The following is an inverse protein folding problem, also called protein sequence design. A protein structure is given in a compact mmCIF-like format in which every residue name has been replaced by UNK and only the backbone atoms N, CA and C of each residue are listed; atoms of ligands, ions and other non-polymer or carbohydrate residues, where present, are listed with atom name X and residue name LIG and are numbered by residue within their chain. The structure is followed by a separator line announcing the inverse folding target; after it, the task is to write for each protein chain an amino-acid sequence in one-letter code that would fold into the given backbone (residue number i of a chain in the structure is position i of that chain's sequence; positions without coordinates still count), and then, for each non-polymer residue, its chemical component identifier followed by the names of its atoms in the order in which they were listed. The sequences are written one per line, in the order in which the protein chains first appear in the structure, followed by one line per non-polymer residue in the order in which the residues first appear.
data_IF_667226470805
#
_entry.id   IF_667226470805
#
_cell.length_a   1.000
_cell.length_b   1.000
_cell.length_c   1.000
_cell.angle_alpha   90.00
_cell.angle_beta   90.00
_cell.angle_gamma   90.00
#
_symmetry.space_group_name_H-M   'P 1'
#
loop_
_entity.id
_entity.type
_entity.pdbx_description
1 polymer ?
#
# COMPACT_ATOMS: atom_id res chain seq x y z
N UNK A 1 -3.76 -22.39 -24.91
CA UNK A 1 -3.08 -21.33 -24.78
C UNK A 1 -3.24 -19.76 -24.83
N UNK A 2 -4.88 -19.70 -24.21
CA UNK A 2 -5.20 -18.00 -24.38
C UNK A 2 -5.89 -17.43 -23.69
N UNK A 3 -5.78 -18.16 -22.04
CA UNK A 3 -6.52 -17.42 -20.95
C UNK A 3 -5.60 -15.94 -20.85
N UNK A 4 -4.44 -15.57 -21.30
CA UNK A 4 -3.69 -14.39 -20.75
C UNK A 4 -4.69 -12.94 -21.58
N UNK A 5 -5.25 -13.42 -22.19
CA UNK A 5 -6.06 -12.27 -23.08
C UNK A 5 -7.53 -11.95 -22.91
N UNK A 6 -7.92 -13.08 -22.35
CA UNK A 6 -9.37 -13.21 -21.94
C UNK A 6 -9.90 -12.86 -20.40
N UNK A 7 -9.90 -11.48 -20.89
CA UNK A 7 -10.58 -10.32 -19.51
C UNK A 7 -10.46 -10.47 -17.84
N UNK A 8 -10.24 -11.83 -17.47
CA UNK A 8 -10.35 -12.12 -16.02
C UNK A 8 -8.40 -11.99 -15.79
N UNK A 9 -8.34 -10.86 -15.47
CA UNK A 9 -7.08 -10.65 -14.53
C UNK A 9 -7.09 -11.77 -13.29
N UNK A 10 -6.67 -13.24 -14.24
CA UNK A 10 -6.04 -13.88 -12.91
C UNK A 10 -5.11 -13.65 -12.01
N UNK A 11 -4.54 -14.75 -11.03
CA UNK A 11 -3.65 -14.82 -10.40
C UNK A 11 -2.27 -14.97 -11.02
N UNK A 12 -1.79 -15.61 -12.34
CA UNK A 12 -0.52 -15.30 -12.99
C UNK A 12 -0.23 -14.15 -13.70
N UNK A 13 -1.15 -12.96 -13.89
CA UNK A 13 -0.80 -11.68 -14.53
C UNK A 13 -0.50 -11.06 -13.74
N UNK A 14 -1.35 -10.67 -11.98
CA UNK A 14 -0.52 -10.30 -11.06
C UNK A 14 0.93 -10.54 -10.72
N UNK A 15 0.74 -11.74 -10.64
CA UNK A 15 2.15 -11.98 -10.47
C UNK A 15 3.28 -11.79 -11.38
N UNK A 16 2.94 -11.57 -12.96
CA UNK A 16 3.94 -10.95 -13.73
C UNK A 16 4.19 -9.33 -13.39
N UNK A 17 3.05 -8.74 -12.95
CA UNK A 17 3.09 -7.63 -13.16
C UNK A 17 3.65 -7.26 -11.41
N UNK A 18 3.52 -7.80 -10.25
CA UNK A 18 4.47 -7.69 -9.25
C UNK A 18 6.19 -8.26 -9.52
N UNK A 19 6.18 -8.75 -10.02
CA UNK A 19 7.54 -9.54 -10.61
C UNK A 19 8.24 -8.50 -11.47
N UNK A 20 7.49 -7.74 -12.31
CA UNK A 20 8.28 -5.98 -12.94
C UNK A 20 8.40 -4.94 -12.30
N UNK A 21 6.74 -5.09 -11.30
CA UNK A 21 7.19 -4.18 -10.32
C UNK A 21 8.62 -3.95 -9.42
N UNK A 22 8.93 -5.27 -8.89
CA UNK A 22 9.95 -5.88 -8.33
C UNK A 22 11.24 -5.19 -8.75
N UNK A 23 11.32 -5.27 -10.30
CA UNK A 23 12.51 -5.36 -11.09
C UNK A 23 12.79 -3.74 -11.01
N UNK A 24 11.82 -3.09 -11.16
CA UNK A 24 12.01 -1.90 -11.64
C UNK A 24 12.33 -1.05 -10.37
N UNK A 25 11.35 -1.29 -9.40
CA UNK A 25 11.95 -0.48 -7.94
C UNK A 25 12.79 -1.64 -6.84
N UNK A 26 12.79 -2.32 -6.99
CA UNK A 26 13.91 -3.35 -5.57
C UNK A 26 12.69 -3.97 -4.67
N UNK A 27 13.02 -5.34 -4.58
CA UNK A 27 12.19 -5.65 -3.41
C UNK A 27 12.35 -4.74 -2.26
N UNK A 28 13.66 -4.02 -2.05
CA UNK A 28 13.61 -3.86 -0.82
C UNK A 28 12.75 -2.12 -0.60
N UNK A 29 12.48 -1.32 -1.60
CA UNK A 29 11.77 -0.25 -1.91
C UNK A 29 10.02 -0.08 -1.81
N UNK A 30 9.80 -1.09 -2.17
CA UNK A 30 8.57 -1.32 -1.76
C UNK A 30 8.12 -1.52 -0.07
N UNK A 31 8.68 -2.32 0.66
CA UNK A 31 8.66 -2.80 2.09
C UNK A 31 9.13 -0.97 2.73
N UNK A 32 10.02 -0.34 2.51
CA UNK A 32 10.62 1.16 2.71
C UNK A 32 9.31 1.82 2.40
N UNK A 33 9.29 2.43 1.68
CA UNK A 33 7.89 2.92 1.24
C UNK A 33 6.59 2.86 2.09
N UNK A 34 6.31 1.34 2.22
CA UNK A 34 4.84 0.56 2.67
C UNK A 34 4.99 1.63 4.44
N UNK A 35 6.35 1.02 5.21
CA UNK A 35 6.73 1.33 6.58
C UNK A 35 6.89 3.05 6.57
N UNK A 36 7.43 3.86 5.90
CA UNK A 36 7.19 5.28 5.49
C UNK A 36 5.77 5.95 5.23
N UNK A 37 5.11 5.51 4.59
CA UNK A 37 3.59 5.71 4.27
C UNK A 37 2.88 5.05 5.47
N UNK A 38 3.28 4.05 6.72
CA UNK A 38 2.53 3.53 7.47
C UNK A 38 2.83 4.16 9.07
N UNK A 39 3.97 4.66 8.62
CA UNK A 39 3.95 5.94 9.97
C UNK A 39 3.33 7.61 10.11
N UNK A 40 3.20 7.75 8.27
CA UNK A 40 2.50 9.25 8.51
C UNK A 40 1.17 8.67 8.71
N UNK A 41 0.64 7.86 8.17
CA UNK A 41 -0.85 7.37 8.46
C UNK A 41 -0.88 7.49 10.23
N UNK A 42 0.49 6.44 10.74
CA UNK A 42 -0.14 6.67 12.18
C UNK A 42 -0.34 7.87 13.04
N UNK A 43 0.96 8.67 12.53
CA UNK A 43 1.25 10.03 13.36
C UNK A 43 0.10 10.87 12.93
N UNK A 44 -0.16 10.72 11.47
CA UNK A 44 -1.50 11.84 11.19
C UNK A 44 -2.73 11.17 12.17
N UNK A 45 -3.10 9.97 12.01
CA UNK A 45 -4.26 9.37 12.80
C UNK A 45 -4.36 10.03 14.58
N UNK A 46 -2.91 9.89 15.09
CA UNK A 46 -2.36 10.34 16.49
C UNK A 46 -2.62 11.26 16.40
N UNK A 47 -2.25 12.26 15.79
CA UNK A 47 -2.68 13.86 16.08
C UNK A 47 -4.20 14.04 15.88
N UNK A 48 -4.47 13.81 14.99
CA UNK A 48 -6.51 14.07 14.49
C UNK A 48 -7.20 13.28 16.27
N UNK A 49 -6.54 12.06 16.36
CA UNK A 49 -7.40 11.92 18.04
C UNK A 49 -7.04 12.43 19.10
N UNK A 50 -6.26 13.18 19.32
CA UNK A 50 -5.93 13.91 20.46
C UNK A 50 -6.15 15.50 19.77
N UNK A 51 -6.91 15.93 19.07
CA UNK A 51 -7.79 16.85 18.88
C UNK A 51 -9.30 16.46 18.97
N UNK A 52 -9.71 15.45 18.62
CA UNK A 52 -10.85 14.72 19.05
C UNK A 52 -11.21 14.54 20.65
N UNK A 53 -10.69 14.10 21.31
CA UNK A 53 -10.08 14.08 22.81
C UNK A 53 -10.38 15.63 23.50
N UNK A 54 -10.09 16.32 22.81
CA UNK A 54 -10.09 18.19 23.71
C UNK A 54 -11.53 18.17 23.35
N UNK A 55 -11.95 18.44 22.59
CA UNK A 55 -13.59 18.80 22.05
C UNK A 55 -14.32 18.21 22.72
N UNK A 56 -14.50 17.02 23.80
CA UNK A 56 -15.51 16.38 24.58
C UNK A 56 -15.29 17.19 26.30
N UNK A 57 -14.60 17.83 26.69
CA UNK A 57 -14.30 18.12 27.55
C UNK A 57 -14.83 19.67 28.30
N UNK A 58 -15.44 20.84 27.88
CA UNK A 58 -16.38 21.62 27.57
C UNK A 58 -17.88 21.58 27.71
#
# INVERSE_FOLDING_TARGET
MNTIFLGIIGPPQIIIILVVVLLLFGGKKIPELMRGLGKGVKEFKDATKNEEESDTKE
#
